data_IF_057656376947
#
_entry.id   IF_057656376947
#
_cell.length_a   1.000
_cell.length_b   1.000
_cell.length_c   1.000
_cell.angle_alpha   90.00
_cell.angle_beta   90.00
_cell.angle_gamma   90.00
#
_symmetry.space_group_name_H-M   'P 1'
#
loop_
_entity.id
_entity.type
_entity.pdbx_description
1 polymer ?
#
# COMPACT_ATOMS: atom_id res chain seq x y z
N UNK A 1 -69.69 -7.84 -9.27
CA UNK A 1 -68.53 -7.30 -7.63
C UNK A 1 -68.64 -8.76 -6.69
N UNK A 2 -67.87 -9.16 -6.58
CA UNK A 2 -67.50 -10.05 -5.28
C UNK A 2 -66.01 -9.77 -4.55
N UNK A 3 -66.02 -9.16 -3.77
CA UNK A 3 -64.65 -9.47 -2.69
C UNK A 3 -64.75 -10.39 -1.50
N UNK A 4 -63.67 -11.28 -1.59
CA UNK A 4 -63.47 -11.33 -0.17
C UNK A 4 -62.45 -12.57 0.22
N UNK A 5 -61.22 -11.90 0.64
CA UNK A 5 -60.77 -12.80 1.53
C UNK A 5 -59.64 -13.96 1.42
N UNK A 6 -58.67 -14.20 0.30
CA UNK A 6 -57.59 -15.48 0.58
C UNK A 6 -56.76 -14.86 1.93
N UNK A 7 -56.71 -14.89 2.63
CA UNK A 7 -55.99 -15.57 3.62
C UNK A 7 -54.60 -14.54 3.89
N UNK A 8 -54.70 -13.68 4.01
CA UNK A 8 -53.15 -12.95 5.18
C UNK A 8 -52.76 -13.80 5.99
N UNK A 9 -52.37 -14.98 6.10
CA UNK A 9 -51.24 -16.23 6.40
C UNK A 9 -50.14 -16.68 5.62
N UNK A 10 -49.93 -16.44 4.83
CA UNK A 10 -48.69 -16.74 4.15
C UNK A 10 -47.92 -15.58 3.47
N UNK A 11 -48.08 -14.47 3.83
CA UNK A 11 -47.43 -13.24 3.68
C UNK A 11 -45.94 -12.67 4.74
N UNK A 12 -45.74 -13.39 6.22
CA UNK A 12 -45.83 -13.43 7.14
C UNK A 12 -44.25 -14.71 7.21
N UNK A 13 -44.17 -15.62 6.24
CA UNK A 13 -43.32 -16.77 6.20
C UNK A 13 -41.82 -15.80 5.41
N UNK A 14 -42.04 -15.26 5.03
CA UNK A 14 -41.28 -14.86 3.68
C UNK A 14 -40.20 -13.77 4.45
N UNK A 15 -40.49 -13.02 5.68
CA UNK A 15 -39.78 -11.92 6.29
C UNK A 15 -38.88 -12.71 7.23
N UNK A 16 -38.09 -13.28 6.58
CA UNK A 16 -36.58 -13.93 7.58
C UNK A 16 -35.85 -12.57 7.82
N UNK A 17 -35.67 -11.61 9.09
CA UNK A 17 -34.81 -10.50 8.78
C UNK A 17 -33.64 -11.18 9.58
N UNK A 18 -33.12 -10.97 8.28
CA UNK A 18 -31.46 -10.97 7.50
C UNK A 18 -30.47 -9.39 8.25
N UNK A 19 -30.93 -9.35 10.13
CA UNK A 19 -30.62 -8.48 10.77
C UNK A 19 -29.51 -8.82 11.50
N UNK A 20 -29.35 -10.44 11.73
CA UNK A 20 -27.63 -10.97 12.35
C UNK A 20 -26.76 -11.40 11.84
N UNK A 21 -26.63 -10.65 10.89
CA UNK A 21 -25.27 -11.08 9.85
C UNK A 21 -24.32 -9.62 9.70
N UNK A 22 -24.50 -8.56 10.34
CA UNK A 22 -24.15 -7.22 10.22
C UNK A 22 -22.58 -7.37 10.95
N UNK A 23 -22.29 -7.82 11.89
CA UNK A 23 -21.44 -7.80 13.23
C UNK A 23 -20.32 -8.41 12.55
N UNK A 24 -19.99 -9.77 11.92
CA UNK A 24 -18.73 -10.37 11.45
C UNK A 24 -18.07 -10.13 10.22
N UNK A 25 -19.00 -8.80 9.50
CA UNK A 25 -18.53 -8.87 8.44
C UNK A 25 -17.31 -7.14 8.41
N UNK A 26 -17.33 -6.59 9.82
CA UNK A 26 -16.71 -5.27 10.27
C UNK A 26 -15.03 -5.83 10.68
N UNK A 27 -15.27 -7.21 10.69
CA UNK A 27 -13.90 -7.81 11.74
C UNK A 27 -13.07 -8.05 10.55
N UNK A 28 -13.41 -8.29 8.89
CA UNK A 28 -12.42 -8.51 8.18
C UNK A 28 -12.03 -7.18 7.58
N UNK A 29 -12.52 -6.08 7.63
CA UNK A 29 -12.05 -4.71 6.93
C UNK A 29 -10.53 -4.22 8.19
N UNK A 30 -10.97 -4.85 9.05
CA UNK A 30 -10.13 -4.23 9.98
C UNK A 30 -8.79 -4.87 9.87
N UNK A 31 -8.37 -5.41 8.80
CA UNK A 31 -6.59 -6.03 8.56
C UNK A 31 -5.91 -5.28 8.81
N UNK A 32 -5.24 -5.29 9.70
CA UNK A 32 -3.62 -4.75 10.19
C UNK A 32 -3.16 -5.04 9.24
N UNK A 33 -2.98 -4.78 7.76
CA UNK A 33 -2.23 -5.70 7.12
C UNK A 33 -0.59 -5.17 7.65
N UNK A 34 -0.95 -7.01 8.77
CA UNK A 34 0.67 -7.38 9.11
C UNK A 34 1.27 -7.49 7.46
N UNK A 35 2.28 -6.49 7.83
CA UNK A 35 3.16 -6.31 6.89
C UNK A 35 3.93 -7.68 6.39
N UNK A 36 3.39 -8.17 5.24
CA UNK A 36 3.58 -9.18 4.96
C UNK A 36 5.23 -9.37 5.38
N UNK A 37 5.57 -10.50 5.42
CA UNK A 37 6.99 -11.04 5.99
C UNK A 37 8.45 -10.40 4.74
N UNK A 38 8.12 -9.31 4.18
CA UNK A 38 9.17 -9.36 3.17
C UNK A 38 10.26 -8.63 4.30
N UNK A 39 11.29 -9.93 4.13
CA UNK A 39 12.76 -10.15 5.07
C UNK A 39 12.99 -8.69 5.66
N UNK A 40 12.55 -8.74 7.00
CA UNK A 40 13.30 -8.16 7.93
C UNK A 40 14.63 -8.17 7.54
N UNK A 41 15.20 -7.38 7.22
CA UNK A 41 16.77 -8.29 6.60
C UNK A 41 17.71 -8.13 8.54
N UNK A 42 17.94 -9.29 9.07
CA UNK A 42 18.37 -9.09 10.01
C UNK A 42 19.00 -8.00 10.87
N UNK A 43 17.94 -7.26 11.03
CA UNK A 43 17.76 -6.01 12.55
C UNK A 43 18.07 -6.50 13.67
N UNK A 44 18.44 -8.29 13.77
CA UNK A 44 18.48 -8.48 14.68
C UNK A 44 19.99 -8.07 15.22
N UNK A 45 20.99 -7.97 14.31
CA UNK A 45 22.39 -8.09 14.19
C UNK A 45 22.93 -5.95 14.94
N UNK A 46 21.74 -5.31 15.10
CA UNK A 46 21.77 -3.69 14.88
C UNK A 46 21.95 -3.78 16.66
N UNK A 47 22.53 -2.63 16.97
CA UNK A 47 22.57 -1.91 18.44
C UNK A 47 21.46 -1.23 18.75
N UNK A 48 21.51 -0.76 19.56
CA UNK A 48 19.81 0.11 19.88
C UNK A 48 20.16 1.43 19.21
N UNK A 49 21.72 2.15 19.41
CA UNK A 49 22.15 2.90 18.49
C UNK A 49 22.01 3.42 17.09
N UNK A 50 22.15 1.98 16.28
CA UNK A 50 22.15 2.09 15.35
C UNK A 50 20.97 2.17 14.29
N UNK A 51 19.96 1.11 15.56
CA UNK A 51 18.33 1.71 15.22
C UNK A 51 17.70 2.73 15.31
N UNK A 52 18.13 3.37 15.92
CA UNK A 52 17.65 4.64 16.78
C UNK A 52 17.88 5.72 15.26
N UNK A 53 19.34 5.84 15.14
CA UNK A 53 19.77 6.68 13.88
C UNK A 53 19.41 5.99 12.46
N UNK A 54 18.95 5.01 11.93
CA UNK A 54 18.93 4.49 10.95
C UNK A 54 16.96 4.93 10.86
N UNK A 55 16.00 4.88 12.42
CA UNK A 55 15.33 5.53 12.45
C UNK A 55 14.97 7.07 12.04
N UNK A 56 16.10 7.70 12.56
CA UNK A 56 16.02 8.74 12.67
C UNK A 56 16.39 9.12 10.78
N UNK A 57 17.05 9.04 10.03
CA UNK A 57 17.35 9.15 8.78
C UNK A 57 16.64 8.41 8.16
N UNK A 58 15.49 7.54 8.29
CA UNK A 58 13.49 7.04 7.51
C UNK A 58 13.62 8.40 8.10
N UNK A 59 12.47 8.83 8.79
CA UNK A 59 11.74 9.77 9.50
C UNK A 59 12.11 10.91 8.85
N UNK A 60 13.60 11.43 8.46
CA UNK A 60 13.84 12.64 8.03
C UNK A 60 13.68 12.56 6.66
N UNK A 61 14.06 11.61 6.07
CA UNK A 61 13.67 11.55 4.70
C UNK A 61 11.97 11.46 4.43
N UNK A 62 11.49 10.69 4.96
CA UNK A 62 9.88 10.25 5.20
C UNK A 62 9.52 11.59 4.99
N UNK A 63 10.03 12.97 5.91
CA UNK A 63 9.58 14.37 5.83
C UNK A 63 9.96 15.40 4.96
N UNK A 64 11.35 14.96 4.18
CA UNK A 64 12.04 15.89 3.28
C UNK A 64 11.25 15.84 1.87
N UNK A 65 10.76 14.24 1.97
CA UNK A 65 10.30 13.88 0.82
C UNK A 65 8.61 14.16 0.62
N UNK A 66 7.98 14.37 1.56
CA UNK A 66 6.67 14.80 1.66
C UNK A 66 5.88 14.94 0.76
N UNK A 67 6.41 16.69 -0.04
CA UNK A 67 5.97 17.67 -0.85
C UNK A 67 6.04 16.47 -2.40
N UNK A 68 7.58 15.64 -2.48
CA UNK A 68 7.46 15.03 -3.83
C UNK A 68 6.60 13.60 -3.92
N UNK A 69 6.42 13.26 -2.96
CA UNK A 69 5.47 12.34 -2.89
C UNK A 69 3.35 12.83 -3.14
N UNK A 70 3.39 13.79 -2.46
CA UNK A 70 1.81 14.64 -2.99
C UNK A 70 2.20 14.99 -4.63
N UNK A 71 3.34 15.72 -4.48
CA UNK A 71 3.41 15.74 -6.39
C UNK A 71 3.06 14.39 -7.41
N UNK A 72 3.49 13.62 -7.04
CA UNK A 72 3.54 12.36 -7.77
C UNK A 72 2.02 11.89 -7.13
N UNK A 73 1.60 12.28 -6.64
CA UNK A 73 0.14 11.24 -6.69
C UNK A 73 -0.85 12.71 -6.86
N UNK A 74 -0.69 13.73 -7.11
CA UNK A 74 -1.37 14.59 -7.76
C UNK A 74 -1.31 14.60 -9.53
N UNK A 75 0.31 14.19 -9.54
CA UNK A 75 0.26 13.85 -11.23
C UNK A 75 0.00 12.78 -11.43
N UNK A 76 0.05 11.94 -11.41
CA UNK A 76 -0.76 10.56 -11.33
C UNK A 76 -2.38 10.24 -11.63
N UNK A 77 -2.95 11.17 -10.31
CA UNK A 77 -4.30 11.43 -10.56
C UNK A 77 -4.52 12.13 -11.90
N UNK A 78 -3.93 13.17 -12.06
CA UNK A 78 -4.29 14.38 -13.41
C UNK A 78 -4.02 13.75 -14.54
N UNK A 79 -2.80 12.65 -14.56
CA UNK A 79 -2.93 11.93 -15.75
C UNK A 79 -4.11 10.56 -16.07
N UNK A 80 -4.23 10.25 -15.09
CA UNK A 80 -5.56 9.45 -15.00
C UNK A 80 -6.91 9.88 -16.12
N UNK A 81 -7.19 11.24 -14.95
CA UNK A 81 -8.47 11.97 -15.35
C UNK A 81 -8.22 12.48 -16.67
N UNK A 82 -7.03 12.90 -17.62
CA UNK A 82 -6.94 13.09 -18.74
C UNK A 82 -6.79 12.11 -19.53
N UNK A 83 -6.86 11.03 -19.56
CA UNK A 83 -6.67 9.64 -20.00
C UNK A 83 -7.55 9.29 -20.85
N UNK A 84 -8.11 9.85 -21.85
CA UNK A 84 -9.17 9.53 -23.29
C UNK A 84 -9.06 8.06 -23.63
N UNK A 85 -8.20 7.43 -23.82
CA UNK A 85 -7.50 5.99 -23.93
C UNK A 85 -7.38 5.23 -23.42
N UNK A 86 -7.24 3.72 -23.37
CA UNK A 86 -6.72 2.72 -22.69
C UNK A 86 -5.19 2.63 -22.73
N UNK A 87 -4.57 3.04 -23.93
CA UNK A 87 -3.37 3.57 -24.26
C UNK A 87 -2.89 4.59 -23.35
N UNK A 88 -3.91 5.94 -23.38
CA UNK A 88 -2.96 6.54 -22.46
C UNK A 88 -2.99 6.64 -20.99
N UNK A 89 -4.11 5.62 -20.58
CA UNK A 89 -4.19 4.93 -19.24
C UNK A 89 -3.12 4.18 -18.86
N UNK A 90 -2.19 2.99 -19.79
CA UNK A 90 -1.38 2.35 -19.81
C UNK A 90 0.16 3.38 -19.28
N UNK A 91 0.07 4.00 -20.29
CA UNK A 91 1.08 5.31 -20.39
C UNK A 91 1.50 5.95 -18.84
N UNK A 92 0.04 6.66 -18.38
CA UNK A 92 0.13 7.09 -16.95
C UNK A 92 0.80 6.08 -16.50
N UNK A 93 -0.08 5.04 -16.44
CA UNK A 93 0.58 3.45 -15.28
C UNK A 93 2.14 3.65 -15.16
N UNK A 94 2.33 3.30 -16.01
CA UNK A 94 4.22 3.20 -16.24
C UNK A 94 4.92 4.80 -15.91
N UNK A 95 4.78 5.77 -16.47
CA UNK A 95 5.20 7.09 -15.68
C UNK A 95 5.06 7.33 -14.74
N UNK A 96 3.90 6.99 -14.01
CA UNK A 96 3.67 6.75 -12.57
C UNK A 96 4.60 5.78 -11.77
N UNK A 97 4.30 4.74 -12.51
CA UNK A 97 5.18 3.31 -11.50
C UNK A 97 6.78 3.72 -11.86
N UNK A 98 7.43 4.27 -12.86
CA UNK A 98 8.74 4.47 -12.67
C UNK A 98 9.29 5.76 -12.22
N UNK A 99 8.76 7.20 -11.69
CA UNK A 99 8.35 8.27 -11.10
C UNK A 99 8.28 7.55 -9.61
N UNK A 100 7.79 6.50 -9.17
CA UNK A 100 7.71 5.72 -7.86
C UNK A 100 8.97 5.12 -7.65
N UNK A 101 9.00 4.23 -8.42
CA UNK A 101 10.55 3.80 -8.31
C UNK A 101 12.08 4.52 -8.56
N UNK A 102 11.73 6.03 -8.90
CA UNK A 102 13.13 6.61 -8.38
C UNK A 102 12.66 7.16 -6.63
N UNK A 103 11.60 7.71 -6.59
CA UNK A 103 11.28 8.12 -5.25
C UNK A 103 11.68 7.08 -4.38
N UNK A 104 11.72 5.68 -4.68
CA UNK A 104 12.25 4.38 -3.79
C UNK A 104 13.60 4.53 -3.83
N UNK A 105 14.12 4.73 -4.65
CA UNK A 105 15.83 4.69 -5.18
C UNK A 105 16.77 5.48 -4.18
N UNK A 106 15.95 7.13 -4.17
CA UNK A 106 16.51 8.37 -3.52
C UNK A 106 16.02 8.08 -1.65
N UNK A 107 14.77 7.28 -1.73
CA UNK A 107 15.03 6.66 -0.15
C UNK A 107 16.11 5.77 -0.14
N UNK A 108 16.60 4.88 -0.47
CA UNK A 108 17.16 3.91 -0.19
C UNK A 108 18.54 4.33 -0.45
N UNK A 109 19.03 5.27 -0.94
CA UNK A 109 20.41 6.01 -0.89
C UNK A 109 20.65 6.88 0.51
N UNK A 110 19.60 7.36 1.08
CA UNK A 110 19.64 8.20 2.06
C UNK A 110 20.05 6.86 3.18
N UNK A 111 19.11 5.52 3.19
CA UNK A 111 19.62 4.78 4.07
C UNK A 111 20.54 4.15 4.23
N UNK A 112 20.83 3.93 2.89
CA UNK A 112 22.46 3.40 2.55
C UNK A 112 23.56 4.55 3.07
N UNK A 113 23.46 5.82 2.44
CA UNK A 113 24.49 6.47 3.15
C UNK A 113 24.99 6.34 4.48
N UNK A 114 23.27 6.62 5.25
CA UNK A 114 23.14 6.35 6.57
C UNK A 114 24.01 4.94 7.47
N UNK A 115 23.59 3.55 6.82
CA UNK A 115 24.38 2.29 6.49
C UNK A 115 25.65 2.31 6.75
N UNK A 116 26.13 3.36 5.67
CA UNK A 116 27.72 2.71 5.51
C UNK A 116 28.17 3.62 6.74
N UNK A 117 27.70 4.73 6.88
CA UNK A 117 28.53 5.79 7.95
C UNK A 117 28.54 4.97 9.45
N UNK A 118 27.43 3.92 9.62
CA UNK A 118 27.73 3.11 10.46
C UNK A 118 27.94 1.54 10.59
N UNK A 119 29.20 1.60 9.57
CA UNK A 119 30.11 0.24 9.30
C UNK A 119 28.97 -0.75 8.78
N UNK A 120 27.63 -0.21 8.44
CA UNK A 120 26.69 -1.60 8.05
C UNK A 120 26.76 -2.04 6.28
N UNK A 121 26.51 -3.07 5.97
CA UNK A 121 26.68 -2.98 4.47
C UNK A 121 25.36 -2.54 4.04
N UNK A 122 25.36 -1.78 2.75
CA UNK A 122 24.18 -1.64 2.22
C UNK A 122 22.80 -2.14 1.75
N UNK A 123 21.82 -1.71 2.14
CA UNK A 123 20.41 -2.61 1.25
C UNK A 123 20.52 -3.12 0.07
N UNK A 124 20.68 -4.21 -0.56
CA UNK A 124 20.69 -4.66 -1.85
C UNK A 124 19.78 -3.85 -3.08
N UNK A 125 19.98 -4.04 -4.04
CA UNK A 125 18.99 -3.27 -4.62
C UNK A 125 18.73 -5.22 -5.58
N UNK A 126 16.78 -5.48 -4.52
CA UNK A 126 16.84 -6.86 -4.87
C UNK A 126 16.10 -6.82 -6.43
N UNK A 127 15.95 -5.96 -7.20
CA UNK A 127 15.43 -6.23 -8.66
C UNK A 127 16.49 -6.23 -9.48
N UNK A 128 18.47 -6.10 -9.50
CA UNK A 128 19.38 -6.77 -10.11
C UNK A 128 19.72 -7.95 -9.47
N UNK A 129 19.05 -8.34 -8.31
CA UNK A 129 19.50 -9.97 -7.81
C UNK A 129 18.85 -10.95 -8.56
N UNK A 130 17.52 -10.80 -8.43
CA UNK A 130 16.43 -11.45 -9.79
C UNK A 130 16.87 -11.47 -11.34
N UNK A 131 17.85 -10.91 -11.75
CA UNK A 131 18.15 -10.80 -12.81
C UNK A 131 19.57 -11.51 -13.35
N UNK A 132 20.23 -11.72 -12.34
CA UNK A 132 21.46 -12.82 -12.52
C UNK A 132 21.08 -14.43 -12.12
N UNK A 133 19.94 -14.39 -12.13
CA UNK A 133 19.46 -16.16 -12.14
C UNK A 133 18.08 -16.25 -13.18
N UNK A 134 18.95 -16.08 -14.72
CA UNK A 134 17.91 -16.74 -15.38
C UNK A 134 19.00 -17.71 -16.37
#
# INVERSE_FOLDING_TARGET
>A
MVFMALTHRWRRALLIPCVALTAAALQHTGGVAEAAPGRRMTESKLTESQKMQLFQARRNWGLRSYDQRLALLKSGKSCLERAQTPEAGKTCMKQQKQARRRLMEQGRQVVNAERRRLGLTPLPDFRRQGRGRS
#
